data_IF_755916000649
#
_entry.id   IF_755916000649
#
_cell.length_a   1.000
_cell.length_b   1.000
_cell.length_c   1.000
_cell.angle_alpha   90.00
_cell.angle_beta   90.00
_cell.angle_gamma   90.00
#
_symmetry.space_group_name_H-M   'P 1'
#
loop_
_entity.id
_entity.type
_entity.pdbx_description
1 polymer ?
#
# COMPACT_ATOMS: atom_id res chain seq x y z
N UNK A 1 27.14 -7.02 -3.38
CA UNK A 1 26.40 -8.45 -2.76
C UNK A 1 24.94 -7.86 -2.50
N UNK A 2 24.40 -8.51 -3.05
CA UNK A 2 22.41 -8.49 -3.31
C UNK A 2 21.86 -9.71 -2.34
N UNK A 3 22.61 -10.32 -1.93
CA UNK A 3 22.07 -11.94 -1.37
C UNK A 3 21.66 -11.74 -0.30
N UNK A 4 23.00 -10.39 0.66
CA UNK A 4 22.96 -10.42 2.33
C UNK A 4 22.17 -9.02 2.07
N UNK A 5 21.63 -8.48 3.53
CA UNK A 5 21.04 -7.26 3.93
C UNK A 5 22.29 -6.36 3.77
N UNK A 6 21.34 -4.98 2.84
CA UNK A 6 22.11 -3.78 3.29
C UNK A 6 22.37 -3.15 4.19
N UNK A 7 23.42 -3.26 5.00
CA UNK A 7 23.78 -2.43 6.44
C UNK A 7 24.88 -1.90 5.52
N UNK A 8 24.71 -0.54 5.70
CA UNK A 8 25.55 0.79 5.46
C UNK A 8 26.12 0.66 6.55
N UNK A 9 25.72 0.68 7.92
CA UNK A 9 26.53 1.37 9.72
C UNK A 9 25.48 0.88 10.18
N UNK A 10 26.54 0.15 11.31
CA UNK A 10 25.38 -0.36 12.52
C UNK A 10 25.99 0.67 13.81
N UNK A 11 24.82 0.78 14.54
CA UNK A 11 24.57 1.76 15.37
C UNK A 11 25.12 1.35 16.55
N UNK A 12 26.44 1.15 17.15
CA UNK A 12 26.57 0.89 18.48
C UNK A 12 25.61 1.48 19.64
N UNK A 13 25.53 0.34 20.58
CA UNK A 13 23.99 0.41 21.90
C UNK A 13 22.33 0.46 21.27
N UNK A 14 22.27 0.09 20.25
CA UNK A 14 20.58 0.05 19.66
C UNK A 14 20.50 -1.36 19.58
N UNK A 15 21.72 -2.67 20.35
CA UNK A 15 20.78 -3.59 19.99
C UNK A 15 20.08 -4.12 20.20
N UNK A 16 19.73 -3.10 21.21
CA UNK A 16 18.07 -3.97 22.08
C UNK A 16 16.88 -3.71 21.31
N UNK A 17 16.59 -3.32 20.08
CA UNK A 17 15.44 -3.10 19.81
C UNK A 17 15.50 -5.03 18.94
N UNK A 18 14.34 -5.26 19.35
CA UNK A 18 13.80 -6.40 18.79
C UNK A 18 13.76 -6.50 17.66
N UNK A 19 13.89 -7.89 16.42
CA UNK A 19 13.63 -7.86 15.36
C UNK A 19 14.76 -7.28 14.19
N UNK A 20 15.00 -5.80 14.95
CA UNK A 20 15.97 -5.05 13.86
C UNK A 20 17.54 -4.71 14.50
N UNK A 21 17.82 -4.59 16.10
CA UNK A 21 18.89 -4.67 16.34
C UNK A 21 19.54 -6.43 16.35
N UNK A 22 21.09 -6.10 16.43
CA UNK A 22 22.08 -7.51 16.91
C UNK A 22 22.38 -7.68 18.25
N UNK A 23 21.39 -8.27 19.29
CA UNK A 23 22.57 -8.44 20.69
C UNK A 23 24.08 -8.01 20.26
N UNK A 24 24.20 -6.97 21.65
CA UNK A 24 25.76 -6.86 21.47
C UNK A 24 26.59 -6.62 20.20
N UNK A 25 25.77 -6.04 19.51
CA UNK A 25 26.69 -5.47 18.23
C UNK A 25 26.04 -4.22 17.64
N UNK A 26 24.54 -4.07 17.69
CA UNK A 26 24.18 -2.94 17.45
C UNK A 26 23.25 -2.64 16.54
N UNK A 27 22.62 -1.83 15.99
CA UNK A 27 21.46 -1.56 14.73
C UNK A 27 22.40 -1.81 13.28
N UNK A 28 22.08 -2.35 13.11
CA UNK A 28 22.23 -2.12 11.17
C UNK A 28 21.34 -1.84 10.14
N UNK A 29 21.95 -0.62 9.75
CA UNK A 29 21.29 0.18 9.32
C UNK A 29 20.99 -0.03 7.63
N UNK A 30 19.97 -0.27 7.29
CA UNK A 30 19.42 -0.94 5.54
C UNK A 30 18.20 0.11 5.49
N UNK A 31 18.89 0.72 4.36
CA UNK A 31 18.05 1.97 4.09
C UNK A 31 17.07 1.31 2.89
N UNK A 32 17.18 0.39 2.47
CA UNK A 32 16.04 -0.44 1.27
C UNK A 32 15.22 -0.72 1.41
N UNK A 33 15.08 -1.67 2.69
CA UNK A 33 13.95 -1.95 3.21
C UNK A 33 12.84 -0.87 3.62
N UNK A 34 13.46 0.32 4.11
CA UNK A 34 12.62 1.77 4.39
C UNK A 34 12.13 1.83 3.42
N UNK A 35 13.01 2.69 2.21
CA UNK A 35 12.48 3.03 0.97
C UNK A 35 11.60 2.28 0.48
N UNK A 36 11.68 0.63 0.57
CA UNK A 36 10.12 -0.16 -0.44
C UNK A 36 9.02 -0.04 0.62
N UNK A 37 9.55 0.36 1.94
CA UNK A 37 8.19 0.49 2.53
C UNK A 37 7.79 1.97 2.46
N UNK A 38 8.25 2.68 2.58
CA UNK A 38 7.90 4.33 2.10
C UNK A 38 7.22 4.52 0.98
N UNK A 39 7.68 3.54 -0.45
CA UNK A 39 6.98 3.63 -1.49
C UNK A 39 5.53 2.99 -1.72
N UNK A 40 5.46 1.64 -0.82
CA UNK A 40 4.55 1.26 -0.48
C UNK A 40 3.14 1.62 0.41
N UNK A 41 3.67 2.33 0.95
CA UNK A 41 2.63 3.46 1.95
C UNK A 41 2.24 4.62 1.12
N UNK A 42 3.36 5.29 0.12
CA UNK A 42 2.73 6.13 -1.18
C UNK A 42 1.62 5.48 -1.90
N UNK A 43 2.45 4.30 -2.58
CA UNK A 43 1.53 3.49 -3.32
C UNK A 43 -0.03 3.36 -2.88
N UNK A 44 -0.23 2.74 -1.54
CA UNK A 44 -1.44 2.47 -1.00
C UNK A 44 -2.40 4.08 -0.79
N UNK A 45 -1.89 5.02 -0.70
CA UNK A 45 -2.39 6.15 -0.52
C UNK A 45 -2.94 7.24 -2.56
N UNK A 46 -2.26 6.63 -3.12
CA UNK A 46 -2.33 6.75 -4.45
C UNK A 46 -3.72 6.13 -5.01
N UNK A 47 -3.53 4.84 -4.73
CA UNK A 47 -4.64 3.65 -5.31
C UNK A 47 -5.78 3.76 -4.03
N UNK A 48 -6.52 4.22 -4.52
CA UNK A 48 -8.04 3.86 -3.66
C UNK A 48 -8.45 2.85 -3.40
N UNK A 49 -8.41 2.54 -1.81
CA UNK A 49 -9.15 1.38 -1.09
C UNK A 49 -10.55 0.65 -1.74
N UNK A 50 -10.86 -0.82 -1.64
CA UNK A 50 -11.86 -1.08 -2.24
C UNK A 50 -12.92 -0.27 -1.29
N UNK A 51 -13.93 -0.13 -2.10
CA UNK A 51 -15.03 0.44 -1.45
C UNK A 51 -16.03 -0.85 -0.86
N UNK A 52 -16.48 -0.82 0.48
CA UNK A 52 -17.11 -1.77 0.99
C UNK A 52 -16.16 -2.31 2.23
N UNK A 53 -15.42 -2.38 2.10
CA UNK A 53 -14.01 -2.58 3.56
C UNK A 53 -14.38 -1.67 4.69
N UNK A 54 -14.40 -2.32 5.56
CA UNK A 54 -14.60 -1.34 7.10
C UNK A 54 -13.59 -0.35 7.44
N UNK A 55 -13.74 0.44 7.96
CA UNK A 55 -12.39 1.62 7.96
C UNK A 55 -11.33 0.68 9.54
N UNK A 56 -11.69 -0.12 9.76
CA UNK A 56 -10.62 -0.89 10.81
C UNK A 56 -9.90 -1.80 9.95
N UNK A 57 -10.28 -2.43 8.73
CA UNK A 57 -9.47 -3.76 8.16
C UNK A 57 -8.63 -2.44 6.65
N UNK A 58 -9.47 -1.30 6.52
CA UNK A 58 -8.51 -0.44 6.07
C UNK A 58 -7.32 0.08 6.24
N UNK A 59 -7.26 0.37 7.56
CA UNK A 59 -6.31 0.75 8.71
C UNK A 59 -5.27 -0.43 8.97
N UNK A 60 -5.51 -1.61 8.92
CA UNK A 60 -5.13 -2.98 8.64
C UNK A 60 -4.19 -3.15 7.41
N UNK A 61 -4.76 -3.00 6.42
CA UNK A 61 -4.21 -3.39 5.29
C UNK A 61 -3.31 -1.96 4.86
N UNK A 62 -3.50 -1.04 5.13
CA UNK A 62 -2.25 0.09 5.01
C UNK A 62 -1.16 -0.38 5.79
N UNK A 63 -1.10 -0.80 6.99
CA UNK A 63 0.37 -0.71 7.55
C UNK A 63 0.56 -2.07 7.82
N UNK A 64 -0.02 -3.22 6.62
CA UNK A 64 0.67 -4.28 6.37
C UNK A 64 1.96 -4.49 5.87
N UNK A 65 2.33 -3.10 5.31
CA UNK A 65 3.47 -3.51 4.72
C UNK A 65 4.77 -2.69 5.72
N UNK A 66 4.43 -1.99 6.63
CA UNK A 66 4.95 -1.65 7.91
C UNK A 66 5.79 -3.45 8.65
N UNK A 67 4.37 -4.12 9.26
CA UNK A 67 4.98 -5.27 9.67
C UNK A 67 5.67 -5.80 9.05
N UNK A 68 5.89 -6.20 7.64
CA UNK A 68 6.58 -7.07 6.11
C UNK A 68 7.93 -6.52 6.46
N UNK A 69 7.96 -5.18 6.63
CA UNK A 69 9.46 -4.91 6.81
C UNK A 69 10.49 -5.80 8.41
N UNK A 70 9.84 -5.10 8.97
CA UNK A 70 10.48 -6.22 10.51
C UNK A 70 10.59 -7.73 9.96
N UNK A 71 9.85 -8.53 9.31
CA UNK A 71 10.24 -9.44 8.89
C UNK A 71 11.52 -9.81 7.73
N UNK A 72 11.59 -8.74 6.63
CA UNK A 72 12.35 -8.59 5.73
C UNK A 72 13.78 -7.58 6.33
N UNK A 73 13.54 -6.99 6.94
CA UNK A 73 14.73 -5.99 7.50
C UNK A 73 16.33 -6.60 6.89
N UNK A 74 16.16 -7.93 7.92
CA UNK A 74 17.57 -8.84 7.92
C UNK A 74 17.65 -9.54 6.98
N UNK A 75 16.80 -9.68 5.50
CA UNK A 75 16.86 -10.59 4.67
C UNK A 75 17.21 -10.58 3.47
N UNK A 76 17.69 -10.90 2.51
CA UNK A 76 18.68 -10.39 0.89
C UNK A 76 18.14 -9.17 0.35
N UNK A 77 18.80 -8.24 0.17
CA UNK A 77 18.53 -6.92 -0.61
C UNK A 77 18.41 -6.89 -1.57
N UNK A 78 18.30 -8.08 -2.81
CA UNK A 78 17.97 -8.40 -3.95
C UNK A 78 16.91 -8.19 -3.94
N UNK A 79 16.21 -9.06 -3.34
CA UNK A 79 14.62 -9.09 -3.03
C UNK A 79 13.62 -7.69 -2.89
N UNK A 80 14.45 -6.78 -1.69
CA UNK A 80 13.71 -5.90 -1.58
C UNK A 80 13.73 -4.62 -2.56
N UNK A 81 15.06 -5.06 -3.41
CA UNK A 81 15.29 -3.83 -4.32
C UNK A 81 14.64 -4.09 -5.49
N UNK A 82 14.47 -5.66 -5.96
CA UNK A 82 12.92 -5.93 -7.04
C UNK A 82 11.95 -5.45 -6.40
N UNK A 83 11.20 -5.53 -5.61
CA UNK A 83 10.40 -4.61 -5.02
C UNK A 83 10.38 -3.16 -5.28
N UNK A 84 11.47 -2.73 -4.31
CA UNK A 84 11.25 -1.37 -4.42
C UNK A 84 11.52 -0.75 -5.62
N UNK A 85 12.07 -1.69 -7.17
CA UNK A 85 11.62 -0.77 -8.40
C UNK A 85 10.67 -0.87 -9.10
N UNK A 86 9.93 -2.30 -8.47
CA UNK A 86 8.40 -2.55 -9.26
C UNK A 86 7.61 -1.66 -8.45
N UNK A 87 7.79 -1.20 -7.62
CA UNK A 87 6.44 -0.32 -7.08
C UNK A 87 7.19 1.05 -7.83
N UNK A 88 7.78 1.60 -7.71
CA UNK A 88 8.55 2.55 -8.22
C UNK A 88 7.95 2.55 -9.73
N UNK A 89 8.13 1.95 -10.57
CA UNK A 89 7.87 1.99 -11.71
C UNK A 89 6.09 1.99 -11.85
N UNK A 90 5.55 1.22 -11.07
CA UNK A 90 4.05 0.86 -10.79
C UNK A 90 3.44 2.47 -10.75
N UNK A 91 3.65 3.14 -9.60
CA UNK A 91 3.21 4.50 -9.13
C UNK A 91 3.43 5.10 -10.23
N UNK A 92 4.69 5.15 -11.30
CA UNK A 92 5.62 6.45 -12.43
C UNK A 92 4.54 5.70 -13.69
N UNK A 93 3.84 4.34 -13.54
CA UNK A 93 2.67 3.85 -14.82
C UNK A 93 1.75 4.86 -14.15
N UNK A 94 1.42 4.78 -12.77
CA UNK A 94 -0.09 5.13 -12.45
C UNK A 94 -0.24 6.87 -12.50
N UNK A 95 0.97 7.47 -12.63
CA UNK A 95 1.02 8.80 -12.48
C UNK A 95 1.18 9.54 -14.19
N UNK A 96 1.27 8.55 -14.81
CA UNK A 96 0.98 8.86 -16.48
C UNK A 96 -0.04 8.39 -17.04
N UNK A 97 -0.43 7.48 -16.32
CA UNK A 97 -1.80 7.13 -16.75
C UNK A 97 -3.20 7.82 -16.43
N UNK A 98 -2.74 8.10 -14.79
CA UNK A 98 -3.83 9.29 -14.42
C UNK A 98 -3.73 10.77 -15.30
N UNK A 99 -2.95 10.89 -15.71
CA UNK A 99 -2.25 12.39 -16.30
C UNK A 99 -3.10 12.05 -17.65
N UNK A 100 -2.92 11.16 -17.95
CA UNK A 100 -3.58 10.80 -19.71
C UNK A 100 -4.46 10.53 -19.58
N UNK A 101 -5.90 10.51 -18.69
CA UNK A 101 -6.76 10.22 -18.60
C UNK A 101 -8.02 11.28 -19.16
N UNK A 102 -8.28 11.89 -20.25
CA UNK A 102 -8.92 13.15 -20.36
C UNK A 102 -10.03 13.88 -19.77
N UNK A 103 -10.61 13.09 -19.06
CA UNK A 103 -11.75 12.71 -18.06
C UNK A 103 -11.73 13.68 -16.34
N UNK A 104 -10.78 13.58 -16.31
CA UNK A 104 -10.04 14.63 -15.04
C UNK A 104 -10.57 16.09 -15.13
N UNK A 105 -10.87 16.35 -16.34
CA UNK A 105 -11.51 17.90 -16.82
C UNK A 105 -13.35 17.64 -16.97
N UNK A 106 -13.64 17.31 -16.33
CA UNK A 106 -15.41 18.03 -16.07
C UNK A 106 -16.23 16.31 -16.46
N UNK A 107 -17.31 16.46 -15.32
CA UNK A 107 -18.39 15.57 -15.38
C UNK A 107 -18.28 14.59 -14.41
N UNK A 108 -19.63 14.10 -13.81
CA UNK A 108 -20.82 14.80 -13.47
C UNK A 108 -21.03 14.30 -11.89
N UNK A 109 -22.17 15.27 -11.43
CA UNK A 109 -22.50 14.77 -10.42
C UNK A 109 -23.31 13.10 -11.22
N UNK A 110 -22.80 12.30 -10.15
CA UNK A 110 -24.27 11.47 -9.58
C UNK A 110 -25.15 12.09 -9.14
N UNK A 111 -26.09 12.79 -9.43
CA UNK A 111 -27.36 13.00 -9.33
C UNK A 111 -27.83 11.60 -9.29
N UNK A 112 -28.33 11.19 -7.63
CA UNK A 112 -28.59 9.95 -7.29
C UNK A 112 -30.07 9.22 -8.93
N UNK A 113 -29.50 8.59 -9.43
CA UNK A 113 -30.29 7.82 -10.08
C UNK A 113 -32.08 7.33 -9.26
N UNK A 114 -32.70 8.16 -9.84
CA UNK A 114 -33.96 8.49 -9.39
C UNK A 114 -34.41 6.97 -9.14
N UNK A 115 -34.74 6.79 -7.84
CA UNK A 115 -35.01 5.47 -7.32
C UNK A 115 -36.08 5.06 -8.04
N UNK A 116 -36.07 4.25 -9.17
CA UNK A 116 -36.77 4.09 -9.99
C UNK A 116 -38.10 3.00 -9.05
N UNK A 117 -39.14 3.48 -8.87
CA UNK A 117 -40.17 3.13 -8.11
C UNK A 117 -40.09 1.98 -8.18
N UNK A 118 -40.62 0.81 -7.37
CA UNK A 118 -40.82 -0.55 -7.79
C UNK A 118 -41.99 -0.20 -8.75
N UNK A 119 -42.27 -1.31 -9.88
CA UNK A 119 -43.88 -1.19 -10.57
C UNK A 119 -44.95 -1.24 -9.63
N UNK A 120 -46.16 -0.37 -10.19
CA UNK A 120 -47.27 -0.62 -9.11
C UNK A 120 -47.46 -2.15 -9.33
N UNK A 121 -48.08 -2.45 -8.05
CA UNK A 121 -48.17 -3.98 -7.80
C UNK A 121 -49.50 -4.47 -8.63
N UNK A 122 -49.69 -5.28 -9.21
CA UNK A 122 -50.99 -5.73 -9.77
C UNK A 122 -51.93 -5.83 -8.95
N UNK A 123 -53.14 -5.12 -9.57
CA UNK A 123 -54.59 -4.94 -8.81
C UNK A 123 -55.11 -6.17 -8.60
N UNK A 124 -55.21 -7.55 -7.46
CA UNK A 124 -56.45 -8.61 -7.60
C UNK A 124 -57.30 -8.34 -7.34
N UNK A 125 -57.56 -8.54 -9.07
CA UNK A 125 -59.44 -8.22 -9.40
C UNK A 125 -60.16 -9.62 -8.50
N UNK A 126 -60.78 -9.08 -7.35
CA UNK A 126 -61.82 -9.79 -6.70
C UNK A 126 -62.29 -10.17 -7.42
N UNK A 127 -62.75 -11.29 -7.88
CA UNK A 127 -64.35 -11.97 -8.29
C UNK A 127 -64.90 -12.58 -6.94
#
# INVERSE_FOLDING_TARGET
DLSQADTVFIIPGLGFIPFLGIPAVGFPMNPLPLIMVATQLWQTRLTPMSPGVDPMQQKMMQYMPVIFLFFMYNLSSGLTLYWTVSNLLTIAQMKVTKANDPAAGGSRNSTPLKSVAPPPAPKKRSK
#
